data_IF_132440268490
#
_entry.id   IF_132440268490
#
_cell.length_a   1.000
_cell.length_b   1.000
_cell.length_c   1.000
_cell.angle_alpha   90.00
_cell.angle_beta   90.00
_cell.angle_gamma   90.00
#
_symmetry.space_group_name_H-M   'P 1'
#
loop_
_entity.id
_entity.type
_entity.pdbx_description
1 polymer ?
#
# COMPACT_ATOMS: atom_id res chain seq x y z
N UNK A 1 8.68 13.68 -2.05
CA UNK A 1 7.44 14.06 -3.35
C UNK A 1 8.91 15.03 -4.63
N UNK A 2 8.59 14.78 -5.76
CA UNK A 2 9.27 15.29 -6.59
C UNK A 2 8.55 16.73 -6.56
N UNK A 3 9.58 17.65 -7.31
CA UNK A 3 9.88 19.09 -7.25
C UNK A 3 8.46 19.37 -8.49
N UNK A 4 8.51 18.77 -9.65
CA UNK A 4 7.05 19.03 -11.03
C UNK A 4 5.97 18.55 -10.27
N UNK A 5 5.72 17.03 -9.15
CA UNK A 5 4.57 17.09 -8.24
C UNK A 5 3.88 17.91 -7.79
N UNK A 6 4.73 18.60 -7.24
CA UNK A 6 4.51 19.75 -6.48
C UNK A 6 3.88 20.93 -7.35
N UNK A 7 4.94 21.36 -8.40
CA UNK A 7 4.27 22.55 -9.35
C UNK A 7 3.07 21.99 -9.94
N UNK A 8 2.54 20.60 -10.55
CA UNK A 8 1.62 20.36 -10.90
C UNK A 8 0.32 20.21 -10.58
N UNK A 9 0.64 20.26 -8.79
CA UNK A 9 -0.52 20.86 -8.09
C UNK A 9 -0.55 22.25 -7.24
N UNK A 10 0.52 23.15 -8.14
CA UNK A 10 -0.09 24.62 -7.83
C UNK A 10 0.92 25.16 -6.54
N UNK A 11 1.95 24.48 -6.29
CA UNK A 11 3.22 24.78 -5.17
C UNK A 11 4.28 25.16 -5.44
N UNK A 12 4.95 26.10 -5.01
CA UNK A 12 6.32 26.40 -5.52
C UNK A 12 7.50 25.53 -4.50
N UNK A 13 8.14 24.63 -5.08
CA UNK A 13 8.54 23.43 -4.38
C UNK A 13 9.93 24.13 -3.74
N UNK A 14 10.32 25.33 -3.87
CA UNK A 14 11.43 26.13 -3.36
C UNK A 14 10.57 26.96 -1.84
N UNK A 15 9.23 26.62 -1.96
CA UNK A 15 9.05 27.61 -0.42
C UNK A 15 8.35 25.81 0.37
N UNK A 16 7.92 24.81 -0.02
CA UNK A 16 7.51 24.25 0.08
C UNK A 16 8.28 22.24 0.13
N UNK A 17 8.25 21.33 0.67
CA UNK A 17 8.72 19.64 0.55
C UNK A 17 8.09 18.93 1.32
N UNK A 18 7.57 17.69 0.13
CA UNK A 18 6.86 16.61 0.66
C UNK A 18 6.87 15.42 0.87
N UNK A 19 7.12 14.70 1.78
CA UNK A 19 6.96 13.35 1.91
C UNK A 19 5.69 12.67 1.74
N UNK A 20 5.70 11.59 0.77
CA UNK A 20 4.86 10.57 0.65
C UNK A 20 5.31 8.88 0.62
N UNK A 21 4.10 7.93 1.28
CA UNK A 21 4.68 6.68 1.03
C UNK A 21 3.13 6.03 1.05
N UNK A 22 3.61 4.21 0.39
CA UNK A 22 2.73 3.54 -0.28
C UNK A 22 2.40 2.43 -0.02
N UNK A 23 1.72 1.91 0.89
CA UNK A 23 2.07 0.06 1.16
C UNK A 23 1.06 -0.25 0.57
N UNK A 24 1.03 -1.63 0.67
CA UNK A 24 -0.01 -2.86 -0.32
C UNK A 24 -0.31 -3.52 0.79
N UNK A 25 -1.57 -3.32 1.15
CA UNK A 25 -2.37 -4.24 2.59
C UNK A 25 -2.22 -5.44 2.48
N UNK A 26 -2.52 -6.29 1.34
CA UNK A 26 -2.15 -7.71 0.97
C UNK A 26 -0.60 -7.77 1.63
N UNK A 27 0.47 -7.48 0.91
CA UNK A 27 1.70 -7.45 0.77
C UNK A 27 2.03 -7.63 2.69
N UNK A 28 0.96 -6.85 2.91
CA UNK A 28 1.45 -6.40 4.68
C UNK A 28 0.70 -7.58 5.59
N UNK A 29 -0.08 -8.23 4.79
CA UNK A 29 -1.02 -9.37 5.53
C UNK A 29 -0.69 -10.49 5.64
N UNK A 30 0.36 -10.92 3.96
CA UNK A 30 0.93 -11.78 3.91
C UNK A 30 2.38 -12.15 4.51
N UNK A 31 2.53 -11.04 4.77
CA UNK A 31 4.36 -10.93 5.86
C UNK A 31 3.60 -11.39 7.40
N UNK A 32 2.26 -10.90 7.77
CA UNK A 32 2.12 -11.16 9.03
C UNK A 32 1.43 -12.20 9.71
N UNK A 33 1.06 -13.21 8.49
CA UNK A 33 -0.16 -14.14 8.84
C UNK A 33 0.68 -15.25 8.14
N UNK A 34 1.70 -15.10 7.65
CA UNK A 34 2.60 -16.53 6.57
C UNK A 34 1.68 -17.07 5.54
N UNK A 35 0.57 -16.06 4.67
CA UNK A 35 0.50 -16.15 3.91
C UNK A 35 1.05 -16.81 2.47
N UNK A 36 1.47 -17.58 1.73
CA UNK A 36 2.17 -18.08 1.10
C UNK A 36 1.56 -17.27 -0.54
N UNK A 37 0.31 -17.77 -0.82
CA UNK A 37 -0.37 -17.09 -2.14
C UNK A 37 -1.25 -16.32 -1.89
N UNK A 38 -1.37 -15.31 -2.75
CA UNK A 38 -1.85 -13.93 -2.52
C UNK A 38 -3.53 -13.90 -3.57
N UNK A 39 -3.61 -15.45 -3.77
CA UNK A 39 -4.74 -15.70 -4.40
C UNK A 39 -6.00 -16.10 -3.85
N UNK A 40 -5.87 -16.53 -2.36
CA UNK A 40 -6.23 -16.90 -1.37
C UNK A 40 -6.55 -15.57 -0.47
N UNK A 41 -6.31 -14.23 -0.46
CA UNK A 41 -7.44 -13.53 -0.28
C UNK A 41 -8.39 -13.16 -0.83
N UNK A 42 -8.56 -13.32 -2.50
CA UNK A 42 -10.05 -13.35 -2.86
C UNK A 42 -10.51 -14.28 -3.87
N UNK A 43 -10.21 -15.61 -3.36
CA UNK A 43 -11.27 -16.96 -3.20
C UNK A 43 -12.29 -16.94 -2.44
N UNK A 44 -12.30 -16.16 -0.91
CA UNK A 44 -13.32 -16.31 0.12
C UNK A 44 -13.65 -17.73 0.52
N UNK A 45 -12.32 -18.77 0.45
CA UNK A 45 -12.63 -20.25 1.28
C UNK A 45 -12.69 -20.11 2.57
N UNK A 46 -14.07 -20.06 2.85
CA UNK A 46 -14.26 -20.40 4.64
C UNK A 46 -13.27 -20.76 5.46
N UNK A 47 -12.36 -21.86 4.84
CA UNK A 47 -11.27 -22.66 5.50
C UNK A 47 -10.43 -21.32 5.77
N UNK A 48 -9.70 -20.51 4.66
CA UNK A 48 -8.54 -19.66 5.11
C UNK A 48 -9.47 -18.19 6.02
N UNK A 49 -10.63 -17.91 5.94
CA UNK A 49 -11.10 -16.98 7.08
C UNK A 49 -11.32 -17.35 8.26
N UNK A 50 -11.19 -18.46 8.92
CA UNK A 50 -11.63 -19.51 9.85
C UNK A 50 -9.90 -19.10 10.93
N UNK A 51 -9.40 -19.01 9.61
CA UNK A 51 -7.93 -18.98 11.06
C UNK A 51 -7.07 -17.82 11.49
N UNK A 52 -8.33 -16.61 11.45
CA UNK A 52 -8.28 -15.23 11.58
C UNK A 52 -9.26 -14.81 12.64
#
# INVERSE_FOLDING_TARGET
>A
VHPNVLEAAGYNPDRYMGFAFGMGIERIAMLKYGIDDLRSLFENDYRMLEQF
#
